data_IF_171556365143
#
_entry.id   IF_171556365143
#
_cell.length_a   1.000
_cell.length_b   1.000
_cell.length_c   1.000
_cell.angle_alpha   90.00
_cell.angle_beta   90.00
_cell.angle_gamma   90.00
#
_symmetry.space_group_name_H-M   'P 1'
#
loop_
_entity.id
_entity.type
_entity.pdbx_description
1 polymer ?
#
# COMPACT_ATOMS: atom_id res chain seq x y z
N UNK A 1 15.09 -5.80 -17.61
CA UNK A 1 13.98 -5.19 -16.68
C UNK A 1 13.37 -3.86 -16.87
N UNK A 2 12.34 -4.17 -17.25
CA UNK A 2 11.55 -3.36 -18.24
C UNK A 2 10.46 -2.73 -17.86
N UNK A 3 10.06 -3.00 -16.23
CA UNK A 3 9.19 -2.30 -15.13
C UNK A 3 8.46 -1.01 -16.20
N UNK A 4 7.27 -0.80 -16.10
CA UNK A 4 6.53 0.30 -17.14
C UNK A 4 5.32 0.59 -16.03
N UNK A 5 5.75 1.45 -15.21
CA UNK A 5 4.25 1.75 -14.40
C UNK A 5 2.93 2.40 -15.43
N UNK A 6 2.20 2.28 -14.67
CA UNK A 6 1.11 2.42 -15.51
C UNK A 6 0.52 3.63 -14.66
N UNK A 7 -0.23 4.41 -15.32
CA UNK A 7 -0.91 5.92 -14.54
C UNK A 7 -2.46 6.34 -15.23
N UNK A 8 -2.98 4.98 -15.18
CA UNK A 8 -4.02 5.45 -15.79
C UNK A 8 -5.22 6.18 -14.64
N UNK A 9 -5.85 6.83 -14.54
CA UNK A 9 -6.53 7.54 -13.86
C UNK A 9 -7.62 6.66 -13.26
N UNK A 10 -8.11 7.29 -11.91
CA UNK A 10 -9.08 5.85 -11.56
C UNK A 10 -8.73 4.60 -11.77
N UNK A 11 -7.54 3.83 -12.06
CA UNK A 11 -6.90 2.68 -11.99
C UNK A 11 -7.34 1.96 -10.47
N UNK A 12 -7.66 0.60 -10.63
CA UNK A 12 -7.49 -0.26 -9.66
C UNK A 12 -5.87 -0.73 -9.45
N UNK A 13 -5.23 -0.65 -8.62
CA UNK A 13 -3.71 -0.95 -8.46
C UNK A 13 -3.85 -2.24 -7.70
N UNK A 14 -2.92 -3.92 -7.70
CA UNK A 14 -2.53 -4.98 -7.20
C UNK A 14 -1.20 -4.13 -6.69
N UNK A 15 -0.51 -4.28 -5.51
CA UNK A 15 0.90 -4.03 -5.27
C UNK A 15 1.49 -4.64 -3.74
N UNK A 16 2.81 -4.66 -3.82
CA UNK A 16 3.46 -5.83 -2.81
C UNK A 16 4.26 -4.93 -2.57
N UNK A 17 4.35 -4.16 -0.88
CA UNK A 17 5.69 -3.60 -0.09
C UNK A 17 5.91 -5.22 0.64
N UNK A 18 7.48 -5.09 0.69
CA UNK A 18 8.32 -6.32 1.77
C UNK A 18 8.93 -5.34 2.33
N UNK A 19 9.49 -5.29 3.51
CA UNK A 19 10.68 -4.91 4.44
C UNK A 19 12.02 -5.21 3.97
N UNK A 20 12.88 -4.29 4.08
CA UNK A 20 14.07 -4.48 4.15
C UNK A 20 14.09 -5.37 4.63
N UNK A 21 15.44 -6.38 4.34
CA UNK A 21 15.86 -7.90 4.57
C UNK A 21 14.38 -9.12 5.30
N UNK A 22 13.60 -8.63 5.19
CA UNK A 22 12.52 -9.31 5.47
C UNK A 22 11.90 -9.24 6.73
N UNK A 23 12.44 -7.72 7.49
CA UNK A 23 12.53 -7.90 9.17
C UNK A 23 10.69 -7.86 9.40
N UNK A 24 10.52 -8.94 10.36
CA UNK A 24 8.95 -8.94 11.06
C UNK A 24 8.39 -7.85 11.54
N UNK A 25 8.31 -6.62 10.95
CA UNK A 25 8.38 -5.32 12.03
C UNK A 25 6.36 -4.86 11.66
N UNK A 26 5.93 -4.99 10.46
CA UNK A 26 4.59 -4.69 10.26
C UNK A 26 3.50 -4.82 10.99
N UNK A 27 3.66 -6.33 11.61
CA UNK A 27 2.18 -6.82 13.21
C UNK A 27 2.96 -6.20 14.24
N UNK A 28 4.22 -6.49 14.63
CA UNK A 28 4.73 -5.53 15.80
C UNK A 28 4.73 -3.96 16.27
N UNK A 29 4.29 -3.33 14.42
CA UNK A 29 4.16 -1.86 14.73
C UNK A 29 3.16 -1.53 13.48
N UNK A 30 2.03 -2.24 14.36
CA UNK A 30 0.42 -2.05 13.54
C UNK A 30 0.15 -0.86 13.39
N UNK A 31 -0.06 0.01 14.29
CA UNK A 31 -0.41 0.95 14.81
C UNK A 31 0.30 2.12 14.23
N UNK A 32 1.63 1.88 13.97
CA UNK A 32 2.23 3.21 13.32
C UNK A 32 2.11 3.09 11.22
N UNK A 33 1.90 1.66 11.30
CA UNK A 33 1.41 1.55 9.94
C UNK A 33 -0.05 1.86 9.76
N UNK A 34 -1.20 1.84 10.17
CA UNK A 34 -2.06 2.24 10.00
C UNK A 34 -2.46 4.19 10.28
N UNK A 35 -1.37 4.39 11.21
CA UNK A 35 -1.85 5.59 11.43
C UNK A 35 -0.62 6.37 9.94
N UNK A 36 0.16 5.76 9.51
CA UNK A 36 1.11 6.22 8.21
C UNK A 36 -0.12 6.33 6.94
N UNK A 37 -0.98 5.07 6.81
CA UNK A 37 -1.75 4.65 5.55
C UNK A 37 -2.56 5.97 5.85
N UNK A 38 -3.22 6.33 7.41
CA UNK A 38 -4.64 7.41 7.47
C UNK A 38 -3.99 8.98 7.16
N UNK A 39 -2.76 8.82 7.67
CA UNK A 39 -1.85 10.18 7.19
C UNK A 39 -1.89 10.40 5.65
N UNK A 40 -1.23 9.61 4.87
CA UNK A 40 -1.03 9.27 3.48
C UNK A 40 -2.75 9.70 3.11
N UNK A 41 -3.71 8.93 3.14
CA UNK A 41 -4.89 8.93 2.34
C UNK A 41 -5.45 10.82 2.23
N UNK A 42 -5.35 11.31 3.91
CA UNK A 42 -5.17 12.51 4.06
C UNK A 42 -4.72 13.24 2.84
N UNK A 43 -3.64 13.34 2.62
CA UNK A 43 -2.96 13.72 1.88
C UNK A 43 -2.90 13.42 0.22
N UNK A 44 -2.96 12.50 0.20
CA UNK A 44 -3.75 11.73 -1.51
C UNK A 44 -4.34 10.79 -1.62
N UNK A 45 -5.54 10.98 -1.55
CA UNK A 45 -6.90 10.41 -1.44
C UNK A 45 -6.32 9.09 -2.30
N UNK A 46 -7.07 8.00 -1.52
CA UNK A 46 -7.46 6.36 -2.92
C UNK A 46 -7.96 5.49 -1.52
N UNK A 47 -8.64 4.68 -2.23
CA UNK A 47 -9.55 3.62 -1.88
C UNK A 47 -8.93 2.28 -1.47
N UNK A 48 -8.90 1.58 -0.80
CA UNK A 48 -8.44 0.20 -0.42
C UNK A 48 -9.26 -0.85 -0.38
N UNK A 49 -9.41 -1.96 -1.83
CA UNK A 49 -10.29 -2.38 -1.81
C UNK A 49 -10.13 -3.72 -1.30
N UNK A 50 -8.93 -3.72 -0.90
CA UNK A 50 -8.57 -5.14 0.17
C UNK A 50 -6.99 -4.81 0.76
N UNK A 51 -6.62 -5.09 1.80
CA UNK A 51 -5.29 -5.14 2.22
C UNK A 51 -5.13 -6.68 3.56
N UNK A 52 -3.75 -7.26 2.96
CA UNK A 52 -3.38 -8.53 3.91
C UNK A 52 -2.36 -7.87 4.64
N UNK A 53 -1.76 -7.78 5.57
CA UNK A 53 -0.99 -7.52 6.78
C UNK A 53 0.01 -9.03 7.18
N UNK A 54 0.95 -9.64 6.74
CA UNK A 54 1.46 -10.50 7.11
C UNK A 54 2.98 -9.54 7.91
N UNK A 55 4.18 -10.28 8.95
CA UNK A 55 5.10 -9.96 9.31
C UNK A 55 5.99 -9.01 8.45
N UNK A 56 6.21 -9.49 7.30
CA UNK A 56 7.70 -8.45 6.98
C UNK A 56 6.98 -7.64 5.56
N UNK A 57 5.91 -8.52 4.84
CA UNK A 57 5.31 -7.80 3.74
C UNK A 57 3.15 -7.37 4.40
N UNK A 58 3.46 -6.59 2.96
CA UNK A 58 1.83 -6.68 2.87
C UNK A 58 1.50 -6.88 1.44
N UNK A 59 -0.02 -7.41 1.10
CA UNK A 59 -0.82 -7.14 -0.08
C UNK A 59 -1.17 -6.37 -0.33
N UNK A 60 -2.23 -5.30 -0.83
CA UNK A 60 -3.23 -4.26 -1.02
C UNK A 60 -3.23 -4.30 -2.52
N UNK A 61 -4.48 -3.74 -2.15
CA UNK A 61 -5.36 -3.69 -3.93
C UNK A 61 -6.21 -1.96 -3.36
N UNK A 62 -5.59 -0.84 -4.42
CA UNK A 62 -5.87 0.31 -3.92
C UNK A 62 -6.46 0.78 -5.08
N UNK A 63 -7.26 1.69 -5.72
CA UNK A 63 -8.31 2.68 -6.28
C UNK A 63 -8.10 3.67 -5.95
N UNK A 64 -7.13 4.57 -7.60
CA UNK A 64 -6.79 6.28 -7.41
C UNK A 64 -8.09 6.49 -7.51
N UNK A 65 -7.76 7.65 -7.52
CA UNK A 65 -8.96 8.82 -7.91
C UNK A 65 -8.97 8.97 -9.51
N UNK A 66 -9.95 9.64 -10.14
CA UNK A 66 -10.08 9.76 -11.48
C UNK A 66 -9.28 11.07 -12.20
N UNK A 67 -8.32 11.68 -11.26
CA UNK A 67 -7.80 13.09 -11.37
C UNK A 67 -8.22 14.20 -10.59
#
# INVERSE_FOLDING_TARGET
MDYRRDFTPGGVYFFTVVTYQRAPLLIDHIDRLRHAFAVEQGRNPFGIDGIVILPDHLHTIWRLPDG
#
